data_IF_214523716742
#
_entry.id   IF_214523716742
#
_cell.length_a   1.000
_cell.length_b   1.000
_cell.length_c   1.000
_cell.angle_alpha   90.00
_cell.angle_beta   90.00
_cell.angle_gamma   90.00
#
_symmetry.space_group_name_H-M   'P 1'
#
loop_
_entity.id
_entity.type
_entity.pdbx_description
1 polymer ?
#
# COMPACT_ATOMS: atom_id res chain seq x y z
N UNK A 1 -0.81 -0.14 -13.69
CA UNK A 1 -0.65 0.77 -12.84
C UNK A 1 -1.77 0.99 -12.06
N UNK A 2 -0.88 1.17 -10.73
CA UNK A 2 -1.73 1.70 -9.79
C UNK A 2 -2.30 3.00 -9.63
N UNK A 3 -4.08 2.95 -9.45
CA UNK A 3 -4.79 4.13 -9.96
C UNK A 3 -4.69 4.83 -8.54
N UNK A 4 -3.97 6.03 -8.79
CA UNK A 4 -4.48 7.09 -7.55
C UNK A 4 -4.89 8.74 -8.22
N UNK A 5 -5.84 8.88 -6.47
CA UNK A 5 -6.67 10.01 -7.21
C UNK A 5 -5.94 10.72 -5.85
N UNK A 6 -5.75 12.11 -6.58
CA UNK A 6 -5.95 12.88 -5.22
C UNK A 6 -6.45 14.30 -5.01
N UNK A 7 -6.82 14.46 -3.54
CA UNK A 7 -7.68 15.64 -3.95
C UNK A 7 -6.58 16.67 -3.32
N UNK A 8 -6.78 18.06 -4.52
CA UNK A 8 -6.46 18.75 -3.49
C UNK A 8 -7.31 20.21 -3.74
N UNK A 9 -6.57 21.71 -3.18
CA UNK A 9 -7.87 22.61 -3.07
C UNK A 9 -7.15 23.38 -1.54
N UNK A 10 -7.29 24.69 -1.24
CA UNK A 10 -7.45 25.35 -0.20
C UNK A 10 -8.23 24.89 1.23
N UNK A 11 -7.66 25.47 2.10
CA UNK A 11 -7.96 24.69 3.25
C UNK A 11 -9.94 24.78 3.48
N UNK A 12 -9.91 24.09 4.48
CA UNK A 12 -11.37 23.88 4.67
C UNK A 12 -12.74 24.04 3.38
N UNK A 13 -12.66 23.94 2.30
CA UNK A 13 -13.36 23.72 0.87
C UNK A 13 -13.77 22.17 1.23
N UNK A 14 -13.46 21.43 2.63
CA UNK A 14 -13.87 19.98 2.37
C UNK A 14 -13.19 18.52 1.68
N UNK A 15 -11.97 18.84 1.91
CA UNK A 15 -11.47 17.64 1.14
C UNK A 15 -11.28 16.35 2.01
N UNK A 16 -11.11 16.47 3.60
CA UNK A 16 -11.18 15.46 4.31
C UNK A 16 -12.50 14.68 4.40
N UNK A 17 -13.52 15.75 3.96
CA UNK A 17 -14.86 15.13 3.98
C UNK A 17 -15.28 14.26 2.77
N UNK A 18 -14.68 14.51 1.64
CA UNK A 18 -14.93 13.60 0.26
C UNK A 18 -13.85 12.63 0.54
N UNK A 19 -12.65 12.75 0.92
CA UNK A 19 -12.01 11.63 1.34
C UNK A 19 -12.25 10.93 1.58
N UNK A 20 -12.78 11.17 3.23
CA UNK A 20 -13.88 9.90 4.23
C UNK A 20 -14.75 9.52 3.20
N UNK A 21 -15.26 10.26 2.88
CA UNK A 21 -16.71 9.33 2.15
C UNK A 21 -16.06 8.50 0.82
N UNK A 22 -15.56 8.84 -0.22
CA UNK A 22 -14.75 8.16 -0.86
C UNK A 22 -13.86 6.96 -0.29
N UNK A 23 -13.70 6.85 0.51
CA UNK A 23 -12.73 5.76 1.55
C UNK A 23 -13.84 4.39 2.29
N UNK A 24 -14.93 5.32 3.12
CA UNK A 24 -16.10 4.69 3.91
C UNK A 24 -16.77 3.86 3.26
N UNK A 25 -16.74 3.95 1.54
CA UNK A 25 -17.74 2.65 0.78
C UNK A 25 -16.58 1.23 1.29
N UNK A 26 -15.69 0.73 1.99
CA UNK A 26 -15.37 -0.02 2.49
C UNK A 26 -15.41 -0.04 3.57
N UNK A 27 -16.16 0.66 4.95
CA UNK A 27 -16.23 0.08 6.24
C UNK A 27 -16.99 -0.88 6.97
N UNK A 28 -17.65 -0.72 5.67
CA UNK A 28 -18.26 -2.37 5.94
C UNK A 28 -17.82 -3.39 6.60
N UNK A 29 -17.05 -3.63 6.26
CA UNK A 29 -16.23 -5.17 6.41
C UNK A 29 -14.29 -4.57 7.57
N UNK A 30 -14.30 -3.84 8.28
CA UNK A 30 -12.97 -3.36 8.61
C UNK A 30 -13.24 -2.46 9.94
N UNK A 31 -13.10 -3.02 10.70
CA UNK A 31 -13.19 -2.22 12.43
C UNK A 31 -12.23 -1.01 12.17
N UNK A 32 -12.75 -0.44 12.91
CA UNK A 32 -12.13 1.27 12.82
C UNK A 32 -10.82 1.11 14.16
N UNK A 33 -10.01 1.71 13.60
CA UNK A 33 -8.79 2.13 14.68
C UNK A 33 -8.40 3.39 14.36
N UNK A 34 -9.09 4.72 14.73
CA UNK A 34 -8.85 5.46 14.63
C UNK A 34 -7.25 6.62 15.37
N UNK A 35 -6.48 6.54 14.91
CA UNK A 35 -5.18 7.16 16.01
C UNK A 35 -4.25 7.35 14.69
N UNK A 36 -4.18 8.65 13.96
CA UNK A 36 -2.72 9.95 13.62
C UNK A 36 -3.19 10.73 13.27
N UNK A 37 -2.77 12.06 14.31
CA UNK A 37 -2.76 13.66 13.95
C UNK A 37 -2.42 14.13 12.87
N UNK A 38 -2.18 14.88 12.09
CA UNK A 38 -2.25 16.25 11.21
C UNK A 38 -1.62 15.75 9.97
N UNK A 39 -0.82 14.50 9.91
CA UNK A 39 -0.60 14.30 8.31
C UNK A 39 -1.41 13.52 7.44
N UNK A 40 -0.81 14.05 6.32
CA UNK A 40 -1.99 13.48 5.21
C UNK A 40 -2.73 11.47 5.41
N UNK A 41 -3.48 12.15 4.49
CA UNK A 41 -4.56 11.02 4.49
C UNK A 41 -5.00 10.00 3.40
N UNK A 42 -4.43 8.66 3.56
CA UNK A 42 -4.42 7.60 2.85
C UNK A 42 -5.41 6.40 2.89
N UNK A 43 -6.12 6.51 1.96
CA UNK A 43 -7.15 5.50 1.52
C UNK A 43 -7.83 4.93 0.27
N UNK A 44 -8.19 3.58 0.70
CA UNK A 44 -8.38 3.00 -0.56
C UNK A 44 -10.16 2.93 -0.72
N UNK A 45 -10.36 2.99 -2.06
CA UNK A 45 -11.92 3.49 -2.77
C UNK A 45 -11.75 2.18 -3.97
N UNK A 46 -13.07 2.33 -3.54
CA UNK A 46 -13.44 1.01 -5.40
C UNK A 46 -14.68 1.38 -6.24
N UNK A 47 -14.41 1.93 -6.97
CA UNK A 47 -15.59 2.02 -8.22
C UNK A 47 -16.19 1.69 -9.48
N UNK A 48 -17.27 0.89 -9.68
CA UNK A 48 -17.40 0.44 -10.78
C UNK A 48 -16.25 -0.78 -10.89
N UNK A 49 -15.51 -1.83 -10.25
CA UNK A 49 -14.82 -2.59 -10.14
C UNK A 49 -13.47 -2.33 -10.20
N UNK A 50 -13.32 -1.00 -10.00
CA UNK A 50 -11.87 -0.19 -10.93
C UNK A 50 -11.43 0.21 -8.88
N UNK A 51 -10.61 -0.50 -8.53
CA UNK A 51 -9.80 0.02 -7.29
C UNK A 51 -8.18 1.31 -7.54
N UNK A 52 -8.83 2.08 -6.68
CA UNK A 52 -7.87 3.35 -6.61
C UNK A 52 -7.24 3.98 -4.84
N UNK A 53 -6.53 4.43 -5.36
CA UNK A 53 -5.95 5.09 -3.79
C UNK A 53 -6.37 6.40 -3.53
N UNK A 54 -6.88 6.79 -2.85
CA UNK A 54 -7.52 8.42 -2.60
C UNK A 54 -6.60 8.94 -1.42
N UNK A 55 -5.93 10.20 -1.86
CA UNK A 55 -5.06 11.24 -1.10
C UNK A 55 -5.24 12.12 -0.53
N UNK A 56 -5.42 12.36 0.32
CA UNK A 56 -6.23 14.13 0.81
C UNK A 56 -4.42 14.59 1.10
N UNK A 57 -4.58 16.05 0.31
CA UNK A 57 -2.81 16.60 0.65
C UNK A 57 -3.15 16.86 2.11
N UNK A 58 -4.30 17.26 2.67
CA UNK A 58 -4.56 18.16 3.78
C UNK A 58 -4.69 19.26 3.35
N UNK A 59 -5.73 20.17 4.42
CA UNK A 59 -6.03 21.34 4.57
C UNK A 59 -4.57 22.22 5.73
N UNK A 60 -3.85 23.11 4.89
CA UNK A 60 -2.78 23.46 5.54
C UNK A 60 -2.96 24.43 6.44
N UNK A 61 -2.40 24.71 7.83
CA UNK A 61 -2.71 26.04 8.86
C UNK A 61 -1.29 27.05 8.61
N UNK A 62 -2.00 28.50 8.94
CA UNK A 62 -1.15 29.49 8.30
C UNK A 62 0.06 30.08 9.56
N UNK A 63 0.81 30.36 8.16
CA UNK A 63 1.82 31.27 9.20
C UNK A 63 3.16 32.11 8.27
N UNK A 64 2.82 33.09 8.00
CA UNK A 64 3.74 34.08 7.04
C UNK A 64 3.97 33.94 5.37
N UNK A 65 3.30 35.00 4.90
CA UNK A 65 3.14 34.60 3.47
C UNK A 65 4.20 34.39 2.30
N UNK A 66 5.64 34.66 2.57
CA UNK A 66 6.44 34.33 1.58
C UNK A 66 7.02 33.34 1.68
N UNK A 67 7.23 32.34 2.47
CA UNK A 67 7.59 30.71 2.84
C UNK A 67 6.28 29.43 2.05
N UNK A 68 4.84 30.32 2.07
CA UNK A 68 3.50 29.36 1.92
C UNK A 68 3.66 29.30 0.70
N UNK A 69 4.01 29.87 -0.47
CA UNK A 69 3.58 29.82 -1.84
C UNK A 69 4.57 28.61 -2.27
N UNK A 70 5.90 28.55 -2.01
CA UNK A 70 6.90 27.68 -2.16
C UNK A 70 6.64 25.88 -1.50
N UNK A 71 6.39 26.07 -0.54
CA UNK A 71 6.16 24.85 0.12
C UNK A 71 4.57 24.11 -0.41
N UNK A 72 3.55 24.91 -0.48
CA UNK A 72 2.16 24.94 -1.01
C UNK A 72 2.42 24.07 -2.92
N UNK A 73 3.27 24.94 -3.11
CA UNK A 73 3.87 24.92 -4.67
C UNK A 73 4.44 23.04 -4.67
N UNK A 74 5.57 23.29 -4.14
CA UNK A 74 6.07 21.68 -4.20
C UNK A 74 5.33 20.47 -3.70
N UNK A 75 4.19 20.69 -2.43
CA UNK A 75 3.82 19.87 -1.83
C UNK A 75 2.40 19.38 -3.08
N UNK A 76 2.02 20.44 -3.90
CA UNK A 76 0.75 20.04 -4.85
C UNK A 76 1.73 19.67 -5.96
N UNK A 77 2.76 20.51 -6.79
CA UNK A 77 3.26 19.66 -7.44
C UNK A 77 3.85 18.00 -7.23
N UNK A 78 4.49 17.33 -6.14
CA UNK A 78 4.59 16.22 -5.41
C UNK A 78 3.39 15.22 -6.11
N UNK A 79 2.71 15.84 -5.26
CA UNK A 79 0.80 15.14 -5.45
C UNK A 79 0.47 14.92 -7.05
N UNK A 80 1.09 16.27 -7.95
CA UNK A 80 0.52 15.87 -9.27
C UNK A 80 1.23 14.93 -10.04
N UNK A 81 2.71 14.65 -9.46
CA UNK A 81 3.27 13.83 -10.70
C UNK A 81 2.94 12.25 -10.50
N UNK A 82 2.49 11.73 -9.19
CA UNK A 82 2.13 10.05 -9.18
C UNK A 82 0.72 10.08 -9.74
N UNK A 83 -0.07 11.10 -9.63
CA UNK A 83 -1.76 11.34 -9.78
C UNK A 83 -1.66 10.67 -10.97
N UNK A 84 -2.84 9.38 -10.75
CA UNK A 84 -3.51 9.24 -12.13
C UNK A 84 -4.35 9.95 -12.42
N UNK A 85 -4.89 10.90 -11.39
CA UNK A 85 -6.38 11.83 -11.56
C UNK A 85 -5.96 12.90 -10.40
N UNK A 86 -6.67 14.07 -10.63
CA UNK A 86 -6.32 14.90 -9.85
C UNK A 86 -7.72 15.94 -9.87
N UNK A 87 -8.63 16.09 -8.41
CA UNK A 87 -9.62 16.15 -7.75
C UNK A 87 -9.24 17.86 -7.09
N UNK A 88 -9.19 18.93 -7.76
CA UNK A 88 -9.58 19.89 -7.29
C UNK A 88 -10.53 20.21 -7.11
N UNK A 89 -10.93 20.78 -5.44
CA UNK A 89 -11.76 20.96 -4.93
C UNK A 89 -11.79 22.74 -4.22
N UNK A 90 -12.88 23.09 -4.70
CA UNK A 90 -13.38 24.55 -4.51
C UNK A 90 -14.75 24.46 -3.61
N UNK A 91 -15.43 25.74 -3.12
CA UNK A 91 -16.36 25.89 -2.23
C UNK A 91 -17.62 27.05 -2.68
N UNK A 92 -18.52 26.53 -2.79
CA UNK A 92 -19.19 26.80 -3.51
C UNK A 92 -20.05 27.82 -2.56
N UNK A 93 -19.97 28.27 -0.99
CA UNK A 93 -20.43 28.76 0.08
C UNK A 93 -19.31 30.12 0.14
N UNK A 94 -18.46 30.49 0.22
CA UNK A 94 -16.83 31.08 -0.21
C UNK A 94 -16.69 32.01 -1.71
N UNK A 95 -17.19 31.02 -2.49
CA UNK A 95 -16.76 31.31 -3.87
C UNK A 95 -15.32 31.00 -4.19
N UNK A 96 -14.99 31.91 -5.03
CA UNK A 96 -13.45 32.04 -6.04
C UNK A 96 -12.42 32.63 -5.19
N UNK A 97 -11.54 32.08 -4.48
CA UNK A 97 -10.51 32.75 -4.01
C UNK A 97 -8.61 33.12 -4.29
N UNK A 98 -8.00 34.32 -4.65
CA UNK A 98 -6.34 34.03 -5.13
C UNK A 98 -6.45 32.93 -4.90
N UNK A 99 -5.92 31.95 -3.56
CA UNK A 99 -5.55 30.98 -3.25
C UNK A 99 -6.09 29.68 -4.35
N UNK A 100 -7.28 29.65 -5.09
CA UNK A 100 -7.70 28.93 -5.74
C UNK A 100 -7.23 29.08 -7.05
N UNK A 101 -6.51 30.56 -7.75
CA UNK A 101 -6.23 31.39 -9.14
C UNK A 101 -4.81 30.45 -8.69
N UNK A 102 -3.95 30.53 -7.58
CA UNK A 102 -2.82 29.84 -7.78
C UNK A 102 -2.59 28.65 -7.41
N UNK A 103 -3.54 27.78 -7.25
CA UNK A 103 -3.37 25.97 -7.26
C UNK A 103 -3.76 26.08 -9.07
N UNK A 104 -4.50 26.69 -9.69
CA UNK A 104 -4.75 26.58 -11.15
C UNK A 104 -3.95 26.37 -11.96
N UNK A 105 -3.00 27.49 -11.63
CA UNK A 105 -1.69 28.00 -12.33
C UNK A 105 -0.44 26.91 -12.18
N UNK A 106 -0.33 26.54 -11.19
CA UNK A 106 0.41 25.03 -11.30
C UNK A 106 -0.66 23.63 -11.41
N UNK A 107 -1.53 23.36 -11.16
CA UNK A 107 -2.21 22.63 -11.83
C UNK A 107 -2.28 22.08 -13.40
N UNK A 108 -2.48 23.37 -13.88
CA UNK A 108 -2.47 23.35 -15.55
C UNK A 108 -1.24 22.65 -16.08
N UNK A 109 -0.25 23.32 -15.47
CA UNK A 109 1.58 22.44 -15.53
C UNK A 109 1.57 21.00 -15.43
N UNK A 110 0.28 20.14 -15.20
CA UNK A 110 -0.11 18.79 -15.22
C UNK A 110 -0.36 18.27 -16.72
N UNK A 111 -0.11 17.36 -16.95
CA UNK A 111 -0.77 17.00 -18.51
C UNK A 111 -1.99 15.46 -17.55
N UNK A 112 -1.89 15.51 -16.68
CA UNK A 112 -2.23 14.45 -15.77
C UNK A 112 -4.04 15.03 -15.81
N UNK A 113 -5.19 14.14 -16.17
CA UNK A 113 -6.72 14.55 -16.06
C UNK A 113 -7.27 15.50 -14.51
N UNK A 114 -7.63 16.66 -14.71
CA UNK A 114 -8.29 17.04 -14.03
C UNK A 114 -9.19 17.75 -14.15
N UNK A 115 -9.92 17.21 -12.96
CA UNK A 115 -11.54 17.64 -12.37
C UNK A 115 -11.58 18.30 -11.35
N UNK A 116 -12.78 19.81 -11.99
CA UNK A 116 -12.56 20.63 -11.05
C UNK A 116 -14.66 20.09 -10.12
N UNK A 117 -14.00 20.08 -9.25
CA UNK A 117 -15.06 19.48 -7.92
C UNK A 117 -15.59 20.66 -7.07
N UNK A 118 -16.77 21.27 -7.21
CA UNK A 118 -17.68 22.33 -6.66
C UNK A 118 -18.25 21.74 -5.10
N UNK A 119 -18.28 21.67 -4.04
CA UNK A 119 -18.22 21.04 -3.19
C UNK A 119 -18.90 21.79 -2.25
N UNK A 120 -20.16 21.39 -1.36
CA UNK A 120 -21.09 21.97 -0.31
C UNK A 120 -22.46 22.37 -0.90
N UNK A 121 -23.04 21.65 -2.31
CA UNK A 121 -23.79 22.08 -3.12
C UNK A 121 -24.69 21.29 -2.19
N UNK A 122 -25.28 21.90 -1.54
CA UNK A 122 -27.12 21.76 -1.14
C UNK A 122 -28.14 22.06 -1.39
N UNK A 123 -28.43 23.33 -2.14
CA UNK A 123 -29.16 23.96 -2.29
C UNK A 123 -28.98 24.51 -4.06
N UNK A 124 -30.56 24.24 -4.74
CA UNK A 124 -30.50 25.18 -5.59
C UNK A 124 -29.52 26.23 -6.32
N UNK A 125 -29.58 27.27 -5.42
CA UNK A 125 -28.54 28.28 -5.43
C UNK A 125 -27.46 28.08 -5.11
N UNK A 126 -26.64 27.41 -4.55
CA UNK A 126 -25.18 26.40 -4.61
C UNK A 126 -24.79 26.14 -5.62
N UNK A 127 -26.06 25.48 -6.64
CA UNK A 127 -25.72 25.11 -7.70
C UNK A 127 -25.78 26.07 -8.86
N UNK A 128 -26.49 26.78 -8.62
CA UNK A 128 -26.24 28.54 -9.28
C UNK A 128 -24.91 29.43 -9.06
N UNK A 129 -24.66 29.41 -7.69
CA UNK A 129 -23.27 29.73 -7.67
C UNK A 129 -22.10 29.12 -7.77
N UNK A 130 -22.03 27.51 -8.28
CA UNK A 130 -20.89 26.95 -9.07
C UNK A 130 -20.64 27.06 -10.49
N UNK A 131 -21.47 28.19 -10.92
CA UNK A 131 -21.25 28.46 -12.39
C UNK A 131 -20.40 29.75 -12.44
N UNK A 132 -19.96 30.17 -11.66
CA UNK A 132 -18.18 30.97 -11.22
C UNK A 132 -17.35 30.23 -11.69
N UNK A 133 -16.96 29.43 -10.65
CA UNK A 133 -15.84 28.43 -11.14
C UNK A 133 -15.56 28.17 -12.53
N UNK A 134 -16.17 28.22 -13.77
CA UNK A 134 -15.83 28.28 -14.98
C UNK A 134 -14.76 29.19 -15.08
N UNK A 135 -15.01 30.27 -14.38
CA UNK A 135 -13.69 31.44 -14.97
C UNK A 135 -12.47 30.60 -14.71
N UNK A 136 -12.23 29.79 -13.58
CA UNK A 136 -10.97 29.34 -13.40
C UNK A 136 -10.19 28.60 -14.63
N UNK A 137 -11.20 27.89 -15.73
CA UNK A 137 -10.92 27.75 -16.98
C UNK A 137 -10.14 26.26 -16.94
N UNK A 138 -10.80 25.28 -15.90
CA UNK A 138 -10.51 23.81 -16.00
C UNK A 138 -11.39 23.04 -16.72
N UNK A 139 -12.58 23.13 -16.31
CA UNK A 139 -13.17 22.47 -17.27
C UNK A 139 -14.84 22.31 -17.19
N UNK A 140 -15.58 21.08 -17.20
CA UNK A 140 -17.08 20.73 -16.59
C UNK A 140 -16.44 20.72 -15.00
N UNK A 141 -17.61 21.43 -14.40
CA UNK A 141 -17.66 21.45 -13.01
C UNK A 141 -18.56 20.59 -12.71
N UNK A 142 -17.70 19.52 -11.71
CA UNK A 142 -18.61 18.35 -10.81
C UNK A 142 -19.07 18.98 -9.25
N UNK A 143 -20.44 19.12 -9.44
CA UNK A 143 -21.18 19.52 -7.95
C UNK A 143 -21.55 18.73 -7.20
N UNK A 144 -20.63 18.70 -6.01
CA UNK A 144 -20.78 17.70 -5.25
C UNK A 144 -21.33 18.22 -3.41
N UNK A 145 -21.80 17.64 -2.90
CA UNK A 145 -21.92 17.50 -1.80
C UNK A 145 -21.25 16.04 -0.78
N UNK A 146 -19.92 16.60 -0.35
CA UNK A 146 -18.96 15.55 0.37
C UNK A 146 -19.70 14.76 1.69
N UNK A 147 -20.52 15.78 2.40
CA UNK A 147 -21.16 15.26 3.46
C UNK A 147 -22.49 14.79 3.44
N UNK A 148 -22.72 14.65 2.31
CA UNK A 148 -24.54 13.77 1.68
C UNK A 148 -23.88 12.71 1.01
N UNK A 149 -23.38 12.90 -0.03
CA UNK A 149 -22.27 12.12 -1.05
C UNK A 149 -23.28 12.17 -2.03
N UNK A 150 -24.17 13.20 -2.28
CA UNK A 150 -24.71 13.77 -3.44
C UNK A 150 -24.01 14.20 -4.62
N UNK A 151 -23.74 13.69 -5.99
CA UNK A 151 -22.90 13.73 -7.53
C UNK A 151 -21.74 13.54 -7.37
N UNK A 152 -21.12 12.82 -6.01
CA UNK A 152 -19.81 11.81 -6.00
C UNK A 152 -19.86 10.80 -6.86
N UNK A 153 -21.01 10.30 -7.43
CA UNK A 153 -21.22 9.12 -8.20
C UNK A 153 -21.01 9.15 -9.75
N UNK A 154 -21.31 10.58 -10.03
CA UNK A 154 -20.99 11.09 -11.44
C UNK A 154 -19.92 11.65 -11.45
N UNK A 155 -19.15 12.21 -10.41
CA UNK A 155 -17.67 12.45 -10.44
C UNK A 155 -16.71 11.71 -10.49
N UNK A 156 -17.03 10.14 -9.84
CA UNK A 156 -16.24 8.74 -9.76
C UNK A 156 -16.76 8.11 -10.83
N UNK A 157 -17.73 8.13 -11.54
CA UNK A 157 -18.13 7.50 -13.17
C UNK A 157 -16.87 8.58 -13.85
N UNK A 158 -16.76 9.28 -14.10
CA UNK A 158 -15.74 10.35 -14.98
C UNK A 158 -14.21 9.85 -14.64
N UNK A 159 -14.18 9.50 -13.18
CA UNK A 159 -12.75 9.18 -12.82
C UNK A 159 -12.17 8.26 -13.49
N UNK A 160 -13.04 7.05 -13.08
CA UNK A 160 -12.35 5.67 -13.68
C UNK A 160 -12.45 5.57 -14.59
N UNK A 161 -13.03 6.23 -15.95
CA UNK A 161 -12.61 6.35 -17.30
C UNK A 161 -11.23 6.34 -17.80
N UNK A 162 -10.05 7.21 -16.88
CA UNK A 162 -8.86 7.64 -16.55
C UNK A 162 -8.03 6.53 -16.43
N UNK A 163 -8.93 5.50 -15.57
CA UNK A 163 -7.73 4.02 -15.29
C UNK A 163 -7.85 3.54 -16.54
N UNK A 164 -6.41 3.16 -16.53
CA UNK A 164 -6.12 2.07 -17.32
C UNK A 164 -6.90 0.62 -16.97
N UNK A 165 -7.50 0.17 -18.42
CA UNK A 165 -7.92 -1.51 -18.36
C UNK A 165 -6.65 -1.95 -18.00
N UNK A 166 -7.03 -3.04 -17.77
CA UNK A 166 -5.47 -4.35 -16.79
C UNK A 166 -5.54 -4.72 -18.37
N UNK A 167 -4.96 -4.65 -19.63
CA UNK A 167 -4.61 -5.12 -20.64
C UNK A 167 -4.81 -6.85 -20.58
N UNK A 168 -5.23 -7.50 -21.59
CA UNK A 168 -5.46 -9.13 -21.27
C UNK A 168 -4.55 -9.70 -21.48
N UNK A 169 -3.04 -9.18 -21.70
CA UNK A 169 -1.54 -9.95 -21.62
C UNK A 169 -0.48 -9.19 -21.13
N UNK A 170 -0.35 -9.14 -19.90
CA UNK A 170 0.73 -8.09 -19.56
C UNK A 170 2.15 -9.07 -19.78
N UNK A 171 3.29 -8.87 -20.36
CA UNK A 171 4.15 -9.91 -21.01
C UNK A 171 5.41 -10.08 -19.96
N UNK A 172 4.87 -9.54 -18.50
CA UNK A 172 5.26 -9.95 -17.08
C UNK A 172 4.79 -10.78 -16.65
N UNK A 173 3.51 -11.08 -17.02
CA UNK A 173 2.24 -12.10 -16.57
C UNK A 173 2.86 -13.50 -15.81
N UNK A 174 2.84 -13.83 -14.47
CA UNK A 174 3.31 -14.45 -13.87
C UNK A 174 5.08 -14.55 -13.54
N UNK A 175 5.88 -13.35 -13.75
CA UNK A 175 7.07 -13.09 -12.61
C UNK A 175 6.13 -12.20 -11.24
N UNK A 176 7.39 -12.93 -10.15
CA UNK A 176 7.23 -12.20 -8.73
C UNK A 176 7.79 -10.17 -8.99
N UNK A 177 6.75 -9.79 -8.86
CA UNK A 177 7.00 -8.40 -8.55
C UNK A 177 7.79 -8.19 -7.26
N UNK A 178 9.07 -7.48 -7.13
CA UNK A 178 9.60 -7.50 -5.97
C UNK A 178 9.82 -6.28 -5.35
N UNK A 179 9.40 -5.38 -4.36
CA UNK A 179 9.67 -4.03 -3.94
C UNK A 179 10.96 -3.90 -2.95
N UNK A 180 11.62 -2.82 -2.75
CA UNK A 180 13.06 -2.83 -1.68
C UNK A 180 12.64 -1.63 -1.18
N UNK A 181 12.04 -1.65 -0.01
CA UNK A 181 11.69 -0.72 1.13
C UNK A 181 12.11 -0.31 2.08
N UNK A 182 12.12 0.56 3.25
CA UNK A 182 12.91 0.74 4.58
C UNK A 182 13.27 2.39 4.41
N UNK A 183 13.40 2.94 5.43
CA UNK A 183 14.22 3.91 6.05
C UNK A 183 15.25 4.50 5.22
N UNK A 184 15.52 6.17 5.08
CA UNK A 184 16.42 6.35 4.13
C UNK A 184 17.90 5.85 4.73
N UNK A 185 19.17 6.24 4.09
CA UNK A 185 20.65 5.31 5.09
C UNK A 185 20.38 3.53 5.51
N UNK A 186 19.23 2.76 5.19
CA UNK A 186 19.18 1.92 5.81
C UNK A 186 20.16 0.65 4.63
N UNK A 187 20.71 1.49 3.59
CA UNK A 187 21.00 0.74 2.80
C UNK A 187 20.83 -0.13 1.29
N UNK A 188 19.57 0.61 1.09
CA UNK A 188 18.77 0.50 -0.07
C UNK A 188 19.87 0.30 -1.87
N UNK A 189 19.97 1.60 -1.87
CA UNK A 189 20.86 2.17 -2.85
C UNK A 189 22.01 0.98 -3.04
N UNK A 190 22.75 0.79 -1.79
CA UNK A 190 23.80 0.08 -2.11
C UNK A 190 23.40 -2.06 -2.24
N UNK A 191 22.21 -2.22 -1.95
CA UNK A 191 21.57 -3.38 -2.14
C UNK A 191 21.13 -3.67 -3.66
N UNK A 192 20.82 -2.14 -4.83
CA UNK A 192 20.33 -2.34 -5.72
C UNK A 192 21.59 -2.77 -6.59
N UNK A 193 22.85 -1.62 -6.20
CA UNK A 193 23.88 -1.47 -7.29
C UNK A 193 24.94 -2.87 -6.99
N UNK A 194 24.48 -3.66 -6.06
CA UNK A 194 25.29 -5.06 -5.98
C UNK A 194 24.75 -6.06 -6.81
N UNK A 195 23.13 -6.15 -7.11
CA UNK A 195 22.51 -6.83 -8.08
C UNK A 195 22.23 -6.30 -9.27
N UNK A 196 22.66 -5.10 -9.35
CA UNK A 196 23.21 -3.99 -10.47
C UNK A 196 24.88 -4.59 -11.07
N UNK A 197 25.75 -4.72 -10.04
CA UNK A 197 26.97 -5.07 -10.62
C UNK A 197 27.58 -6.14 -11.01
N UNK A 198 27.28 -7.26 -10.33
CA UNK A 198 27.28 -8.64 -10.80
C UNK A 198 26.73 -8.80 -11.96
N UNK A 199 28.28 -9.46 -12.60
CA UNK A 199 27.69 -10.26 -13.79
C UNK A 199 26.92 -11.41 -14.24
N UNK A 200 26.53 -11.71 -13.42
CA UNK A 200 24.93 -12.75 -14.18
C UNK A 200 24.03 -12.03 -14.01
N UNK A 201 23.49 -10.83 -13.25
CA UNK A 201 21.93 -10.09 -14.32
C UNK A 201 22.15 -9.64 -15.57
N UNK A 202 21.46 -10.63 -16.08
CA UNK A 202 21.05 -9.57 -17.85
C UNK A 202 19.50 -9.11 -16.79
N UNK A 203 20.04 -7.54 -16.98
CA UNK A 203 19.04 -6.47 -17.52
C UNK A 203 18.36 -6.14 -18.78
N UNK A 204 17.44 -6.70 -19.30
CA UNK A 204 16.76 -6.73 -20.39
C UNK A 204 16.10 -4.92 -20.71
N UNK A 205 16.24 -4.59 -21.62
CA UNK A 205 15.72 -3.20 -21.77
C UNK A 205 14.96 -3.53 -22.63
N UNK A 206 13.84 -3.94 -22.59
CA UNK A 206 12.81 -4.74 -23.91
C UNK A 206 12.54 -3.22 -24.31
N UNK A 207 12.90 -2.97 -25.67
CA UNK A 207 12.71 -1.75 -26.42
C UNK A 207 11.04 -1.86 -27.25
N UNK A 208 10.18 -0.84 -26.42
CA UNK A 208 9.03 -0.76 -27.00
C UNK A 208 7.89 -0.26 -25.96
N UNK A 209 8.20 -0.45 -24.49
CA UNK A 209 7.81 0.25 -22.99
C UNK A 209 7.76 1.90 -23.84
N UNK A 210 7.38 2.35 -24.36
CA UNK A 210 7.79 4.07 -24.33
C UNK A 210 6.86 4.91 -23.36
N UNK A 211 7.47 5.61 -22.56
CA UNK A 211 7.34 6.14 -21.55
C UNK A 211 6.54 5.50 -20.59
N UNK A 212 7.19 5.63 -19.45
CA UNK A 212 7.37 5.41 -18.12
C UNK A 212 7.46 3.94 -17.17
N UNK A 213 7.90 2.90 -17.91
CA UNK A 213 8.44 1.81 -17.15
C UNK A 213 9.34 1.96 -16.10
N UNK A 214 9.38 2.18 -15.19
CA UNK A 214 10.28 2.25 -13.72
C UNK A 214 10.74 0.84 -13.40
N UNK A 215 10.26 -0.34 -13.70
CA UNK A 215 10.38 -1.43 -13.84
C UNK A 215 11.66 -1.93 -14.26
N UNK A 216 12.46 -2.92 -13.17
CA UNK A 216 13.95 -3.23 -13.86
C UNK A 216 13.77 -5.37 -14.09
N UNK A 217 13.59 -5.44 -15.65
CA UNK A 217 13.54 -6.83 -15.69
C UNK A 217 14.81 -7.69 -15.07
N UNK A 218 15.03 -8.45 -14.02
CA UNK A 218 15.95 -9.56 -13.18
C UNK A 218 16.31 -10.76 -14.02
N UNK A 219 16.61 -11.51 -14.70
CA UNK A 219 17.28 -13.19 -14.75
C UNK A 219 18.63 -13.11 -13.94
N UNK A 220 18.13 -13.82 -12.67
CA UNK A 220 19.51 -14.08 -11.92
C UNK A 220 18.98 -16.00 -11.40
N UNK A 221 20.25 -17.21 -11.51
CA UNK A 221 19.90 -18.02 -10.47
C UNK A 221 18.99 -18.69 -11.15
N UNK A 222 18.50 -18.74 -12.49
CA UNK A 222 17.74 -19.52 -13.44
C UNK A 222 16.13 -19.25 -12.78
N UNK A 223 15.85 -17.77 -11.96
CA UNK A 223 14.61 -17.04 -12.08
C UNK A 223 14.81 -16.10 -12.17
N UNK A 224 13.08 -15.64 -12.58
CA UNK A 224 13.09 -13.92 -13.63
C UNK A 224 12.14 -13.75 -12.74
N UNK A 225 12.28 -12.66 -12.76
CA UNK A 225 11.42 -11.45 -11.50
C UNK A 225 11.56 -10.39 -12.04
N UNK A 226 10.62 -9.10 -11.31
CA UNK A 226 10.60 -7.71 -11.64
C UNK A 226 10.86 -6.62 -10.44
N UNK A 227 12.16 -5.86 -10.47
CA UNK A 227 12.04 -4.56 -9.14
C UNK A 227 11.06 -3.78 -9.48
N UNK A 228 10.68 -4.06 -8.85
CA UNK A 228 9.41 -2.15 -8.83
C UNK A 228 10.03 -1.12 -8.38
N UNK A 229 10.07 0.26 -8.85
CA UNK A 229 10.82 1.33 -8.40
C UNK A 229 11.56 1.59 -8.84
N UNK A 230 12.56 1.14 -9.69
CA UNK A 230 14.48 1.87 -9.81
C UNK A 230 15.00 2.42 -9.77
N UNK A 231 13.91 3.58 -10.93
CA UNK A 231 14.33 4.63 -11.72
C UNK A 231 14.45 6.09 -10.29
N UNK A 232 13.92 5.64 -9.56
CA UNK A 232 14.14 7.08 -8.00
C UNK A 232 14.98 6.33 -7.27
N UNK A 233 15.62 5.30 -7.35
CA UNK A 233 16.88 4.76 -7.11
C UNK A 233 17.48 4.92 -7.28
N UNK A 234 18.11 5.07 -8.83
CA UNK A 234 19.17 5.06 -9.92
C UNK A 234 19.72 6.65 -9.86
N UNK A 235 18.39 7.63 -9.37
CA UNK A 235 18.54 8.75 -9.08
C UNK A 235 19.90 9.61 -7.63
N UNK A 236 19.21 8.89 -6.93
CA UNK A 236 19.78 8.95 -5.70
C UNK A 236 20.97 9.14 -5.56
N UNK A 237 22.00 8.37 -6.52
CA UNK A 237 23.50 8.26 -6.51
C UNK A 237 24.26 9.68 -7.12
N UNK A 238 22.92 10.94 -7.35
CA UNK A 238 23.88 11.85 -7.76
C UNK A 238 23.10 12.71 -7.42
N UNK A 239 22.00 13.11 -6.46
CA UNK A 239 21.03 14.40 -6.01
C UNK A 239 20.78 14.00 -4.50
N UNK A 240 21.06 14.93 -3.64
CA UNK A 240 20.94 15.39 -2.20
C UNK A 240 19.51 15.68 -2.46
N UNK A 241 18.39 15.20 -2.43
CA UNK A 241 17.08 15.54 -2.49
C UNK A 241 16.21 15.43 -0.87
N UNK A 242 16.18 17.22 -0.59
CA UNK A 242 16.16 17.16 0.46
C UNK A 242 14.45 17.02 1.17
N UNK A 243 13.86 16.06 0.76
CA UNK A 243 12.46 15.64 0.91
C UNK A 243 11.83 14.34 1.23
N UNK A 244 11.67 13.89 2.37
CA UNK A 244 11.33 12.41 2.56
C UNK A 244 9.97 12.13 2.24
N UNK A 245 9.07 12.79 1.84
CA UNK A 245 8.10 12.89 1.54
C UNK A 245 7.94 12.06 -0.01
N UNK A 246 9.03 12.18 -0.75
CA UNK A 246 9.29 11.43 -2.00
C UNK A 246 9.31 10.15 -1.98
N UNK A 247 10.05 9.36 -0.94
CA UNK A 247 10.75 8.90 -0.34
C UNK A 247 9.55 7.83 -0.19
N UNK A 248 8.61 8.16 0.48
CA UNK A 248 7.32 7.61 1.22
C UNK A 248 6.04 7.58 0.00
N UNK A 249 5.85 8.67 -0.73
CA UNK A 249 5.16 7.94 -2.00
C UNK A 249 5.54 6.98 -2.70
N UNK A 250 6.53 7.10 -3.26
CA UNK A 250 7.34 5.98 -3.78
C UNK A 250 7.57 4.87 -3.39
N UNK A 251 7.68 4.73 -2.34
CA UNK A 251 8.06 3.43 -1.48
C UNK A 251 6.44 2.70 -1.01
N UNK A 252 5.24 4.06 -1.23
CA UNK A 252 3.66 3.67 -0.88
C UNK A 252 3.43 2.92 -2.65
N UNK A 253 3.62 3.11 -3.57
CA UNK A 253 3.37 2.85 -5.11
C UNK A 253 4.07 1.86 -5.53
N UNK A 254 5.55 1.48 -5.25
CA UNK A 254 6.20 -0.04 -5.00
C UNK A 254 5.71 -0.55 -4.35
N UNK A 255 5.10 -0.53 -3.11
CA UNK A 255 4.13 -1.31 -2.30
C UNK A 255 2.79 -1.97 -2.94
N UNK A 256 2.19 -1.17 -3.45
CA UNK A 256 0.84 -1.53 -4.09
C UNK A 256 1.62 -2.03 -5.03
N UNK A 257 2.13 -2.19 -6.29
CA UNK A 257 2.70 -2.51 -7.50
C UNK A 257 3.31 -3.91 -7.01
N UNK A 258 4.18 -4.16 -6.18
CA UNK A 258 4.55 -5.45 -5.90
C UNK A 258 3.67 -6.89 -5.38
N UNK A 259 3.76 -8.18 -5.52
CA UNK A 259 3.77 -9.52 -5.42
C UNK A 259 4.22 -9.31 -3.73
N UNK A 260 5.76 -8.89 -3.70
CA UNK A 260 6.79 -9.11 -2.23
C UNK A 260 7.19 -8.26 -2.10
N UNK A 261 7.06 -7.73 -0.82
CA UNK A 261 8.19 -6.49 -0.34
C UNK A 261 9.50 -7.09 0.67
N UNK A 262 10.38 -6.43 0.15
CA UNK A 262 12.20 -6.79 0.71
C UNK A 262 12.01 -5.24 1.73
N UNK A 263 11.83 -5.61 3.13
CA UNK A 263 11.85 -4.04 3.78
C UNK A 263 12.92 -4.27 4.05
N UNK A 264 13.95 -3.77 4.40
CA UNK A 264 15.26 -3.36 4.79
C UNK A 264 15.19 -1.95 5.98
N UNK A 265 15.75 -2.96 7.38
CA UNK A 265 15.95 -2.17 8.53
C UNK A 265 17.43 -1.75 8.63
N UNK A 266 18.18 -1.05 9.63
CA UNK A 266 19.11 -1.25 9.97
C UNK A 266 19.51 -1.87 11.55
N UNK A 267 20.38 -2.91 11.30
CA UNK A 267 20.97 -3.63 12.19
C UNK A 267 21.31 -3.22 13.54
N UNK A 268 22.03 -2.17 13.59
CA UNK A 268 22.31 -1.02 14.48
C UNK A 268 21.91 -0.93 15.55
N UNK A 269 20.61 -0.21 14.83
CA UNK A 269 19.64 0.05 15.64
C UNK A 269 18.19 -0.75 15.84
N UNK A 270 17.60 -0.37 16.76
CA UNK A 270 15.99 -1.32 17.27
C UNK A 270 15.50 -1.09 16.21
N UNK A 271 14.48 -1.68 15.77
CA UNK A 271 12.74 -1.46 14.96
C UNK A 271 12.20 -0.40 15.30
N UNK A 272 12.90 0.56 14.18
CA UNK A 272 11.89 2.08 14.83
C UNK A 272 10.49 1.84 14.34
N UNK A 273 9.76 3.15 14.93
CA UNK A 273 8.12 3.55 14.71
C UNK A 273 8.11 3.57 13.01
N UNK A 274 7.99 4.23 12.26
CA UNK A 274 8.57 4.11 10.64
C UNK A 274 8.81 2.32 10.39
N UNK A 275 9.37 1.85 10.51
CA UNK A 275 9.66 0.26 10.24
C UNK A 275 8.32 -0.44 10.12
N UNK A 276 7.89 -0.03 11.73
CA UNK A 276 6.57 -1.12 11.82
C UNK A 276 5.36 -0.32 11.14
N UNK A 277 5.55 0.70 10.70
CA UNK A 277 4.79 1.09 10.13
C UNK A 277 4.68 0.59 8.51
N UNK A 278 5.43 0.60 8.06
CA UNK A 278 5.56 0.16 6.93
C UNK A 278 5.54 -1.30 6.39
N UNK A 279 5.90 -2.24 8.14
CA UNK A 279 5.57 -3.68 7.69
C UNK A 279 4.10 -3.95 8.01
N UNK A 280 3.35 -3.02 8.90
CA UNK A 280 1.68 -3.15 8.96
C UNK A 280 1.11 -3.05 7.91
N UNK A 281 1.51 -1.90 6.43
CA UNK A 281 1.15 -1.21 5.62
C UNK A 281 0.90 -2.61 4.10
N UNK A 282 2.18 -3.46 4.59
CA UNK A 282 2.70 -4.18 3.83
C UNK A 282 1.38 -5.49 3.79
N UNK A 283 1.51 -6.04 5.36
CA UNK A 283 0.18 -7.37 5.91
C UNK A 283 -0.99 -6.62 5.70
N UNK A 284 -1.27 -5.38 5.67
CA UNK A 284 -3.02 -4.90 5.59
C UNK A 284 -2.80 -5.16 4.02
N UNK A 285 -1.69 -4.67 3.35
CA UNK A 285 -2.29 -4.61 1.86
C UNK A 285 -2.04 -6.53 1.18
N UNK A 286 -1.72 -7.20 1.90
CA UNK A 286 -1.74 -8.44 1.85
C UNK A 286 -0.33 -9.08 0.91
N UNK A 287 1.08 -8.39 0.85
CA UNK A 287 2.16 -8.34 0.30
C UNK A 287 2.54 -9.53 0.98
N UNK A 288 3.48 -10.30 0.03
CA UNK A 288 4.72 -11.22 1.06
C UNK A 288 5.63 -10.15 1.68
N UNK A 289 6.36 -10.46 2.43
CA UNK A 289 7.05 -9.74 3.18
C UNK A 289 8.55 -10.46 3.68
N UNK A 290 9.67 -10.01 3.27
CA UNK A 290 11.16 -10.53 3.54
C UNK A 290 11.58 -9.40 4.36
N UNK A 291 11.53 -9.68 5.89
CA UNK A 291 12.68 -8.33 6.69
C UNK A 291 14.58 -8.90 6.43
N UNK A 292 14.81 -7.29 5.92
CA UNK A 292 16.36 -7.73 6.07
C UNK A 292 17.08 -6.90 6.84
N UNK A 293 17.75 -7.27 7.79
CA UNK A 293 18.54 -6.68 8.89
C UNK A 293 19.87 -6.44 7.90
N UNK A 294 20.04 -5.09 7.73
CA UNK A 294 21.90 -4.84 7.07
C UNK A 294 22.33 -3.86 7.98
N UNK A 295 23.45 -3.94 7.46
CA UNK A 295 24.56 -3.40 8.08
C UNK A 295 25.16 -4.11 9.40
N UNK A 296 25.09 -5.71 9.47
CA UNK A 296 25.31 -6.91 10.08
C UNK A 296 26.77 -6.45 10.46
N UNK A 297 27.35 -6.34 9.61
CA UNK A 297 28.64 -6.09 9.80
C UNK A 297 29.10 -5.07 10.61
N UNK A 298 28.56 -4.56 11.21
CA UNK A 298 28.95 -3.29 12.31
C UNK A 298 28.34 -3.80 13.50
N UNK A 299 27.38 -4.96 13.94
CA UNK A 299 27.17 -5.26 14.96
C UNK A 299 28.14 -6.63 15.69
N UNK A 300 28.53 -6.11 17.09
CA UNK A 300 29.44 -7.17 17.64
C UNK A 300 28.85 -8.31 18.15
N UNK A 301 29.20 -9.41 17.90
CA UNK A 301 28.77 -10.58 17.95
C UNK A 301 29.31 -11.81 18.41
N UNK A 302 28.56 -12.60 19.56
CA UNK A 302 29.13 -14.19 19.57
C UNK A 302 28.20 -14.83 18.96
N UNK A 303 28.46 -16.10 19.34
CA UNK A 303 27.16 -17.20 19.02
C UNK A 303 26.20 -17.19 19.04
N UNK A 304 25.46 -16.60 20.10
CA UNK A 304 23.74 -16.36 20.33
C UNK A 304 23.48 -14.74 19.74
N UNK A 305 24.31 -13.68 19.30
CA UNK A 305 23.51 -12.42 19.09
C UNK A 305 22.78 -12.18 17.65
N UNK A 306 22.80 -13.11 17.03
CA UNK A 306 21.77 -13.26 15.92
C UNK A 306 20.51 -13.93 16.44
N UNK A 307 20.45 -14.76 17.40
CA UNK A 307 19.29 -15.58 17.88
C UNK A 307 18.54 -14.39 18.52
N UNK A 308 19.04 -14.12 19.57
CA UNK A 308 18.77 -13.09 20.37
C UNK A 308 17.96 -11.56 19.80
N UNK A 309 18.36 -11.16 18.81
CA UNK A 309 18.39 -10.36 17.63
C UNK A 309 17.16 -10.70 16.90
N UNK A 310 16.84 -12.04 16.75
CA UNK A 310 15.75 -12.58 16.27
C UNK A 310 14.69 -12.62 16.93
N UNK A 311 14.61 -13.08 18.03
CA UNK A 311 13.86 -13.22 19.53
C UNK A 311 13.24 -11.69 19.64
N UNK A 312 13.87 -10.64 19.63
CA UNK A 312 13.65 -9.27 20.23
C UNK A 312 12.75 -8.66 19.19
N UNK A 313 13.13 -8.81 17.56
CA UNK A 313 12.40 -8.77 16.66
C UNK A 313 11.35 -9.10 16.42
N UNK A 314 10.85 -10.36 16.55
CA UNK A 314 10.08 -11.44 16.71
C UNK A 314 8.89 -10.76 17.76
N UNK A 315 9.28 -10.44 18.95
CA UNK A 315 8.32 -9.87 19.87
C UNK A 315 7.76 -9.17 19.42
N UNK A 316 9.00 -7.48 18.69
CA UNK A 316 8.17 -6.62 18.38
C UNK A 316 6.93 -6.27 16.94
N UNK A 317 7.44 -7.40 16.31
CA UNK A 317 6.34 -7.88 15.29
C UNK A 317 4.64 -8.15 15.80
N UNK A 318 4.95 -8.77 17.10
CA UNK A 318 3.66 -9.30 17.21
C UNK A 318 3.06 -10.84 16.58
N UNK A 319 2.06 -10.44 16.00
CA UNK A 319 1.09 -11.30 14.65
C UNK A 319 1.86 -11.13 14.07
N UNK A 320 2.67 -10.83 13.41
CA UNK A 320 3.94 -10.38 12.21
C UNK A 320 4.74 -11.76 12.32
N UNK A 321 4.98 -12.09 13.42
CA UNK A 321 6.10 -13.32 13.85
C UNK A 321 6.91 -14.17 12.72
N UNK A 322 5.98 -14.42 11.83
CA UNK A 322 5.63 -15.36 10.53
C UNK A 322 6.90 -14.82 9.27
N UNK A 323 7.40 -12.89 9.49
CA UNK A 323 7.44 -12.57 8.60
C UNK A 323 9.06 -13.23 8.74
N UNK A 324 9.96 -13.98 7.67
CA UNK A 324 11.71 -14.09 7.99
C UNK A 324 12.29 -13.20 7.99
N UNK A 325 13.65 -13.07 8.91
CA UNK A 325 14.25 -12.28 9.15
C UNK A 325 15.80 -12.63 8.24
N UNK A 326 16.46 -11.63 7.51
CA UNK A 326 17.77 -12.00 6.95
C UNK A 326 18.86 -10.97 7.46
N UNK A 327 19.86 -11.66 7.91
CA UNK A 327 20.61 -10.48 8.70
C UNK A 327 21.49 -10.26 7.18
N UNK A 328 22.31 -9.00 6.65
CA UNK A 328 23.12 -8.95 5.28
C UNK A 328 24.03 -8.05 5.85
N UNK A 329 24.84 -7.79 5.01
CA UNK A 329 25.93 -6.60 4.90
C UNK A 329 26.38 -6.37 3.33
N UNK A 330 26.03 -4.94 2.99
CA UNK A 330 26.24 -4.43 1.83
C UNK A 330 27.26 -4.36 1.45
N UNK A 331 28.53 -3.96 2.48
CA UNK A 331 29.44 -3.59 2.56
C UNK A 331 30.72 -4.89 2.05
N UNK A 332 30.28 -6.03 3.21
CA UNK A 332 30.62 -7.48 2.74
C UNK A 332 30.21 -8.51 1.71
N UNK A 333 28.90 -7.74 1.01
CA UNK A 333 27.96 -8.11 0.07
C UNK A 333 27.77 -9.69 0.43
N UNK A 334 27.50 -10.05 2.18
CA UNK A 334 27.57 -11.63 3.12
C UNK A 334 25.50 -11.56 2.77
N UNK A 335 24.78 -12.72 2.68
CA UNK A 335 23.70 -12.84 2.53
C UNK A 335 22.30 -11.95 1.15
N UNK A 336 23.46 -11.13 0.34
CA UNK A 336 22.35 -10.24 -0.27
C UNK A 336 21.58 -11.42 -1.14
N UNK A 337 21.99 -11.88 -2.26
CA UNK A 337 21.14 -13.14 -3.12
C UNK A 337 20.61 -13.86 -2.34
N UNK A 338 20.80 -14.26 -1.11
CA UNK A 338 19.54 -15.24 0.14
C UNK A 338 18.49 -14.42 0.15
N UNK A 339 18.70 -12.93 -0.22
CA UNK A 339 17.48 -12.17 0.51
C UNK A 339 16.78 -12.42 -0.89
N UNK A 340 16.88 -12.71 -1.80
CA UNK A 340 16.19 -12.49 -2.77
C UNK A 340 15.93 -13.80 -3.38
N UNK A 341 16.25 -14.81 -3.07
CA UNK A 341 15.72 -16.08 -3.19
C UNK A 341 15.02 -16.28 -2.34
N UNK A 342 15.08 -15.97 -1.06
CA UNK A 342 13.82 -16.21 0.00
C UNK A 342 12.62 -15.34 -0.26
N UNK A 343 12.60 -13.76 -0.95
CA UNK A 343 11.43 -12.97 -1.81
C UNK A 343 10.85 -14.18 -2.84
N UNK A 344 11.63 -15.01 -3.69
CA UNK A 344 10.56 -15.91 -4.53
C UNK A 344 10.27 -16.87 -3.60
N UNK A 345 10.97 -17.72 -2.96
CA UNK A 345 10.38 -18.68 -2.02
C UNK A 345 9.02 -18.11 -1.66
N UNK A 346 9.03 -16.72 -0.86
CA UNK A 346 7.66 -15.93 -0.25
C UNK A 346 6.21 -16.05 -1.70
N UNK A 347 6.88 -15.73 -2.67
CA UNK A 347 5.80 -15.53 -4.01
C UNK A 347 5.40 -16.71 -3.99
N UNK A 348 6.29 -17.65 -4.30
CA UNK A 348 6.01 -19.79 -4.61
C UNK A 348 4.89 -19.47 -3.38
N UNK A 349 4.83 -19.61 -2.09
CA UNK A 349 4.25 -19.38 -0.73
C UNK A 349 3.02 -18.61 -0.84
N UNK A 350 2.69 -17.47 -1.11
CA UNK A 350 1.71 -16.81 -1.62
C UNK A 350 0.49 -17.23 -2.50
N UNK A 351 1.37 -18.01 -3.62
CA UNK A 351 0.92 -19.00 -4.64
C UNK A 351 0.28 -20.14 -4.51
N UNK A 352 0.67 -20.10 -3.31
CA UNK A 352 0.69 -22.34 -2.84
C UNK A 352 -0.90 -22.51 -2.65
N UNK A 353 -1.94 -23.27 -3.22
CA UNK A 353 -3.11 -24.15 -3.26
C UNK A 353 -3.34 -25.32 -2.41
N UNK A 354 -3.72 -25.31 -1.34
CA UNK A 354 -4.46 -26.71 -0.68
C UNK A 354 -5.64 -27.06 -1.01
N UNK A 355 -5.50 -28.52 -1.23
CA UNK A 355 -6.51 -28.66 -1.48
C UNK A 355 -7.71 -29.61 -0.17
N UNK A 356 -9.04 -28.87 -0.32
CA UNK A 356 -10.25 -28.61 0.74
C UNK A 356 -10.28 -30.22 1.58
N UNK A 357 -9.79 -31.31 0.58
CA UNK A 357 -9.67 -32.59 1.65
C UNK A 357 -8.71 -32.67 2.49
N UNK A 358 -6.91 -32.13 2.02
CA UNK A 358 -6.10 -32.06 2.98
C UNK A 358 -6.36 -30.89 3.92
N UNK A 359 -6.89 -29.76 3.74
CA UNK A 359 -7.36 -29.03 5.01
C UNK A 359 -7.92 -29.40 5.71
N UNK A 360 -9.37 -30.63 5.49
CA UNK A 360 -9.91 -30.53 6.46
C UNK A 360 -9.87 -31.99 7.28
N UNK A 361 -8.54 -32.71 6.20
CA UNK A 361 -8.45 -34.05 7.00
C UNK A 361 -7.22 -33.24 8.68
N UNK A 362 -6.33 -32.18 7.98
CA UNK A 362 -4.99 -31.27 9.17
C UNK A 362 -6.07 -30.82 9.84
N UNK A 363 -6.84 -29.86 9.72
CA UNK A 363 -7.24 -28.79 10.42
C UNK A 363 -8.63 -29.08 11.43
N UNK A 364 -9.36 -29.98 11.13
CA UNK A 364 -10.56 -30.34 11.67
C UNK A 364 -10.27 -31.39 13.07
N UNK A 365 -9.24 -32.13 13.34
CA UNK A 365 -8.96 -32.60 14.58
C UNK A 365 -8.35 -31.67 15.40
N UNK A 366 -7.37 -30.63 14.85
CA UNK A 366 -6.88 -29.63 15.78
C UNK A 366 -8.15 -28.72 16.41
N UNK A 367 -8.99 -28.55 15.39
CA UNK A 367 -10.50 -27.50 15.85
C UNK A 367 -10.71 -28.44 17.18
N UNK A 368 -11.37 -29.89 16.51
CA UNK A 368 -11.62 -30.50 17.64
C UNK A 368 -11.28 -30.83 19.04
N UNK A 369 -9.72 -30.77 18.90
CA UNK A 369 -9.26 -30.81 20.42
C UNK A 369 -8.92 -29.47 21.31
N UNK A 370 -8.83 -28.29 20.73
CA UNK A 370 -8.88 -26.93 20.79
C UNK A 370 -10.48 -26.61 20.52
N UNK A 371 -11.48 -26.62 20.56
CA UNK A 371 -13.06 -26.41 19.79
C UNK A 371 -13.26 -24.65 20.28
N UNK A 372 -13.42 -23.35 19.37
CA UNK A 372 -13.86 -22.37 19.92
C UNK A 372 -14.98 -21.92 20.98
N UNK A 373 -14.32 -21.15 21.77
CA UNK A 373 -15.41 -20.70 23.13
C UNK A 373 -16.55 -20.20 22.52
N UNK A 374 -17.37 -21.37 23.67
CA UNK A 374 -18.72 -20.66 23.62
C UNK A 374 -19.02 -19.16 23.58
N UNK A 375 -19.61 -18.43 22.95
CA UNK A 375 -19.78 -16.87 23.05
C UNK A 375 -21.71 -16.78 22.95
N UNK A 376 -22.06 -15.96 24.27
CA UNK A 376 -23.31 -15.51 24.27
C UNK A 376 -24.35 -16.84 24.51
N UNK A 377 -23.75 -18.04 25.00
CA UNK A 377 -24.49 -18.71 25.42
C UNK A 377 -24.91 -19.73 24.29
N UNK A 378 -24.09 -19.59 22.60
CA UNK A 378 -23.66 -20.03 21.61
C UNK A 378 -22.58 -20.95 21.64
N UNK A 379 -22.53 -22.27 21.18
CA UNK A 379 -21.91 -22.86 20.64
C UNK A 379 -21.03 -23.07 19.35
N UNK A 380 -20.05 -22.70 19.67
CA UNK A 380 -19.58 -22.74 17.59
C UNK A 380 -19.22 -23.69 17.36
N UNK A 381 -19.52 -23.76 15.99
CA UNK A 381 -19.10 -25.74 15.66
C UNK A 381 -18.88 -25.14 13.86
N UNK A 382 -17.39 -25.52 13.54
CA UNK A 382 -16.70 -25.13 12.47
C UNK A 382 -16.62 -26.73 12.06
N UNK A 383 -17.70 -26.70 10.29
CA UNK A 383 -17.60 -27.94 9.74
C UNK A 383 -16.61 -27.98 9.12
N UNK A 384 -16.15 -27.50 8.19
CA UNK A 384 -14.97 -27.53 7.04
C UNK A 384 -14.40 -26.00 6.69
N UNK A 385 -13.58 -26.78 6.05
CA UNK A 385 -12.38 -25.50 5.79
C UNK A 385 -12.56 -25.54 4.56
N UNK A 386 -12.09 -24.50 3.40
CA UNK A 386 -11.81 -24.33 1.90
C UNK A 386 -10.58 -22.80 1.84
N UNK A 387 -9.91 -23.16 0.98
CA UNK A 387 -8.78 -22.35 0.60
C UNK A 387 -9.77 -21.72 -0.58
N UNK A 388 -9.74 -20.12 -0.51
CA UNK A 388 -10.43 -19.47 -1.24
C UNK A 388 -9.51 -19.00 -2.66
N UNK A 389 -9.88 -18.58 -4.40
CA UNK A 389 -9.28 -18.19 -4.90
C UNK A 389 -8.84 -16.33 -4.66
N UNK A 390 -7.59 -16.13 -4.46
CA UNK A 390 -7.46 -14.79 -4.49
C UNK A 390 -5.70 -14.43 -4.57
N UNK A 391 -5.96 -12.94 -4.33
CA UNK A 391 -4.27 -12.50 -4.73
C UNK A 391 -3.40 -12.86 -3.10
N UNK A 392 -4.05 -13.34 -2.12
CA UNK A 392 -2.92 -13.94 -0.83
C UNK A 392 -3.76 -15.05 -0.67
N UNK A 393 -3.07 -16.08 0.35
CA UNK A 393 -4.03 -17.29 0.77
C UNK A 393 -5.33 -16.82 1.61
N UNK A 394 -6.20 -16.93 0.97
CA UNK A 394 -7.46 -16.94 1.75
C UNK A 394 -8.26 -17.98 1.89
N UNK A 395 -8.57 -18.32 3.75
CA UNK A 395 -8.85 -19.30 4.04
C UNK A 395 -10.79 -18.98 4.34
N UNK A 396 -11.55 -20.13 4.12
CA UNK A 396 -12.78 -19.93 4.48
C UNK A 396 -13.69 -20.44 5.25
N UNK A 397 -13.75 -20.74 6.68
CA UNK A 397 -14.50 -21.96 7.85
C UNK A 397 -15.51 -21.47 8.22
N UNK A 398 -16.52 -22.79 7.02
CA UNK A 398 -17.72 -22.21 7.56
C UNK A 398 -17.99 -23.34 8.88
N UNK A 399 -18.97 -22.21 9.40
CA UNK A 399 -19.56 -22.57 11.20
C UNK A 399 -20.79 -21.51 11.04
N UNK A 400 -21.31 -22.63 12.27
CA UNK A 400 -22.65 -21.66 12.24
C UNK A 400 -23.00 -20.49 12.73
N UNK A 401 -21.88 -19.64 13.19
CA UNK A 401 -21.94 -18.54 14.11
C UNK A 401 -20.80 -17.77 13.96
N UNK A 402 -21.03 -16.95 12.38
CA UNK A 402 -19.50 -16.65 11.81
C UNK A 402 -19.38 -15.68 12.55
N UNK A 403 -19.73 -14.43 13.23
CA UNK A 403 -19.65 -13.12 14.31
C UNK A 403 -19.46 -13.54 15.48
N UNK A 404 -19.87 -15.14 15.79
CA UNK A 404 -19.36 -15.03 17.33
C UNK A 404 -18.02 -15.77 17.54
N UNK A 405 -16.97 -15.92 16.20
CA UNK A 405 -15.55 -16.50 16.23
C UNK A 405 -14.83 -15.22 16.92
N UNK A 406 -14.43 -15.29 17.89
CA UNK A 406 -13.40 -14.61 18.56
C UNK A 406 -12.21 -14.60 17.98
N UNK A 407 -11.45 -13.15 17.87
CA UNK A 407 -10.23 -12.81 17.32
C UNK A 407 -9.00 -13.80 17.08
N UNK A 408 -8.93 -14.04 19.06
CA UNK A 408 -8.05 -15.23 19.79
C UNK A 408 -7.92 -15.95 18.87
N UNK A 409 -9.19 -16.69 18.89
CA UNK A 409 -9.73 -17.71 17.99
C UNK A 409 -9.12 -18.11 16.51
N UNK A 410 -9.28 -16.88 15.65
CA UNK A 410 -8.30 -16.68 14.40
C UNK A 410 -7.30 -17.17 14.33
N UNK A 411 -6.63 -16.16 15.50
CA UNK A 411 -5.20 -16.28 15.41
C UNK A 411 -4.39 -17.89 15.76
N UNK A 412 -5.07 -18.55 16.64
CA UNK A 412 -4.94 -19.83 16.78
C UNK A 412 -5.36 -20.64 15.16
N UNK A 413 -6.23 -20.58 14.66
CA UNK A 413 -6.47 -21.22 13.44
C UNK A 413 -5.29 -20.38 12.20
N UNK A 414 -4.95 -19.26 12.62
CA UNK A 414 -3.85 -18.90 11.27
C UNK A 414 -2.80 -19.83 11.73
N UNK A 415 -1.99 -19.69 13.06
CA UNK A 415 -1.06 -20.37 13.67
C UNK A 415 -0.76 -21.77 12.89
N UNK A 416 -1.79 -22.53 13.02
CA UNK A 416 -2.22 -24.18 12.82
C UNK A 416 -2.30 -24.02 11.20
N UNK A 417 -2.39 -23.18 10.48
CA UNK A 417 -2.57 -23.07 9.28
C UNK A 417 -0.83 -23.28 9.00
N UNK A 418 0.01 -22.25 9.10
CA UNK A 418 1.14 -21.87 9.21
C UNK A 418 1.71 -23.13 9.44
N UNK A 419 2.01 -23.72 10.68
CA UNK A 419 2.18 -24.99 11.30
C UNK A 419 1.83 -26.37 10.43
N UNK A 420 1.44 -26.07 9.62
CA UNK A 420 0.99 -27.67 8.66
C UNK A 420 1.47 -27.85 7.34
N UNK A 421 1.38 -26.30 6.57
CA UNK A 421 1.07 -25.96 5.34
C UNK A 421 2.37 -25.05 5.03
N UNK A 422 2.95 -24.14 6.00
CA UNK A 422 4.13 -23.21 5.63
C UNK A 422 3.49 -21.86 5.71
N UNK A 423 3.49 -21.10 4.59
CA UNK A 423 3.11 -19.60 4.46
C UNK A 423 3.97 -18.64 5.30
N UNK A 424 5.57 -18.90 5.55
CA UNK A 424 6.43 -18.14 5.71
C UNK A 424 6.25 -16.69 4.76
N UNK A 425 6.44 -15.85 5.36
CA UNK A 425 6.63 -14.67 5.01
C UNK A 425 5.27 -13.89 3.91
N UNK A 426 4.29 -14.71 4.51
CA UNK A 426 2.48 -14.72 3.39
C UNK A 426 1.76 -14.45 4.75
N UNK A 427 0.94 -12.93 4.33
CA UNK A 427 -0.21 -12.47 5.04
C UNK A 427 -1.41 -14.16 5.20
N UNK A 428 -1.70 -14.60 5.63
CA UNK A 428 -3.26 -15.74 5.75
C UNK A 428 -4.24 -14.85 6.06
N UNK A 429 -5.42 -14.74 5.07
CA UNK A 429 -6.88 -14.42 5.28
C UNK A 429 -7.80 -15.37 6.19
N UNK A 430 -8.14 -15.12 6.94
CA UNK A 430 -9.12 -16.42 7.84
C UNK A 430 -10.36 -15.53 7.47
N UNK A 431 -11.93 -15.78 6.96
CA UNK A 431 -12.86 -15.51 6.72
C UNK A 431 -13.56 -16.45 7.55
N UNK A 432 -14.85 -15.96 7.98
CA UNK A 432 -15.72 -17.11 8.73
C UNK A 432 -17.11 -16.78 7.77
N UNK A 433 -17.74 -18.05 7.36
CA UNK A 433 -18.88 -18.25 6.51
C UNK A 433 -20.31 -18.84 7.67
N UNK A 434 -21.46 -18.52 7.39
CA UNK A 434 -22.16 -19.39 7.34
C UNK A 434 -22.86 -20.05 6.57
N UNK A 435 -23.09 -21.55 6.97
CA UNK A 435 -23.71 -22.66 6.03
C UNK A 435 -24.73 -22.45 5.57
#
# INVERSE_FOLDING_TARGET
MSNIVVIVGRPNVGKSTLFNRLVEARKAIMHDESGVTRDRHYGQSEWNGKFFTVIDTGGYVVGSEDVFEKAIREQVEIAMEEASVILFMVDTHVGISPLDEEFVKVLRRSKKPLYLVANKVESFEHRTSATEFYNLGIGEIYCVSSQTGTGTGDLLDEVVKNFEEIGDEDPNAGLPKIAILGRPNVGKSSFLNILLGEERTIVSDVSGTTRDSIDTHYKAYGKEFILTDTAGMRRKAKVKENIEFYSVMRSLKALDECDVCIIMIDATQKLESQDLTLIRLAVERHKGVVLIANKWDLVEKDSKTAHEYTLDMQQRLGSANWIPIIFTSMITKQRVFQSIEKAIEVYEERSKKVSTSKLNNTLIPDIKRTPPPVHRGKNINIKYVTQLQGSAPLFAFFTNYPQHVHESYKRFLENKIREHFGFEGVPIRIIFKEK
#
